data_IF_858275757271
#
_entry.id   IF_858275757271
#
_cell.length_a   1.000
_cell.length_b   1.000
_cell.length_c   1.000
_cell.angle_alpha   90.00
_cell.angle_beta   90.00
_cell.angle_gamma   90.00
#
_symmetry.space_group_name_H-M   'P 1'
#
loop_
_entity.id
_entity.type
_entity.pdbx_description
1 polymer ?
#
# COMPACT_ATOMS: atom_id res chain seq x y z
N UNK A 1 5.92 33.30 42.63
CA UNK A 1 6.68 33.66 41.37
C UNK A 1 7.07 32.66 41.28
N UNK A 2 5.75 31.62 40.15
CA UNK A 2 6.21 30.54 39.54
C UNK A 2 5.89 30.32 37.93
N UNK A 3 6.19 31.36 37.10
CA UNK A 3 5.42 31.23 35.33
C UNK A 3 6.59 31.44 34.80
N UNK A 4 7.88 31.81 35.17
CA UNK A 4 9.01 31.85 34.50
C UNK A 4 9.80 30.15 34.03
N UNK A 5 9.21 29.12 35.22
CA UNK A 5 10.07 27.89 34.47
C UNK A 5 9.16 27.17 33.72
N UNK A 6 8.13 27.20 33.65
CA UNK A 6 6.98 26.63 32.80
C UNK A 6 7.49 26.81 31.37
N UNK A 7 7.97 27.83 30.99
CA UNK A 7 7.98 28.73 29.66
C UNK A 7 9.72 28.17 29.30
N UNK A 8 10.66 27.99 30.24
CA UNK A 8 11.79 27.49 29.81
C UNK A 8 11.62 25.42 29.21
N UNK A 9 11.12 25.35 29.93
CA UNK A 9 10.43 23.57 29.96
C UNK A 9 10.08 23.44 28.48
N UNK A 10 8.73 24.37 27.95
CA UNK A 10 7.99 24.30 26.83
C UNK A 10 9.41 24.94 25.43
N UNK A 11 9.92 25.80 25.99
CA UNK A 11 10.87 26.69 24.92
C UNK A 11 11.90 25.28 24.65
N UNK A 12 12.58 24.57 25.75
CA UNK A 12 13.56 23.53 25.56
C UNK A 12 12.69 22.31 24.72
N UNK A 13 11.80 22.03 24.82
CA UNK A 13 10.78 21.38 23.84
C UNK A 13 10.45 21.37 22.46
N UNK A 14 10.11 22.59 22.50
CA UNK A 14 10.15 23.06 20.45
C UNK A 14 11.37 23.35 19.75
N UNK A 15 12.34 23.70 20.54
CA UNK A 15 13.95 23.35 20.08
C UNK A 15 14.77 22.41 19.85
N UNK A 16 13.72 21.13 20.77
CA UNK A 16 14.54 19.56 20.46
C UNK A 16 13.77 19.17 19.28
N UNK A 17 12.50 19.73 18.78
CA UNK A 17 11.89 19.17 17.27
C UNK A 17 12.30 19.99 16.29
N UNK A 18 12.27 21.04 16.72
CA UNK A 18 13.11 21.90 15.39
C UNK A 18 14.41 21.19 14.67
N UNK A 19 15.09 21.02 15.90
CA UNK A 19 16.26 20.20 15.72
C UNK A 19 16.37 19.15 14.99
N UNK A 20 15.54 18.55 15.45
CA UNK A 20 15.84 16.80 14.93
C UNK A 20 15.44 17.34 13.26
N UNK A 21 14.43 18.23 13.10
CA UNK A 21 13.83 18.40 11.48
C UNK A 21 15.14 19.08 10.40
N UNK A 22 16.26 19.14 11.35
CA UNK A 22 17.72 19.67 10.80
C UNK A 22 18.50 18.27 10.45
N UNK A 23 18.55 17.51 10.04
CA UNK A 23 19.59 16.19 9.75
C UNK A 23 21.02 17.13 10.10
N UNK A 24 21.62 17.23 11.15
CA UNK A 24 23.12 17.52 11.66
C UNK A 24 23.35 16.47 12.74
N UNK A 25 24.33 15.55 12.36
CA UNK A 25 24.88 14.89 13.82
C UNK A 25 25.14 15.47 15.06
N UNK A 26 26.05 16.96 14.43
CA UNK A 26 27.15 17.51 15.20
C UNK A 26 26.59 18.25 16.15
N UNK A 27 25.43 18.65 16.04
CA UNK A 27 24.62 19.80 16.50
C UNK A 27 24.15 19.10 18.06
N UNK A 28 23.70 17.22 17.70
CA UNK A 28 23.12 16.92 19.42
C UNK A 28 24.41 16.75 20.36
N UNK A 29 25.43 16.47 19.90
CA UNK A 29 26.53 15.82 20.65
C UNK A 29 26.70 17.84 21.67
N UNK A 30 26.61 18.58 21.04
CA UNK A 30 26.90 20.08 21.86
C UNK A 30 25.92 20.41 22.42
N UNK A 31 24.60 19.72 22.36
CA UNK A 31 23.82 20.50 23.19
C UNK A 31 23.50 19.22 24.40
N UNK A 32 23.80 18.23 24.63
CA UNK A 32 23.83 17.02 25.54
C UNK A 32 24.86 17.96 26.30
N UNK A 33 26.03 18.05 26.32
CA UNK A 33 27.16 18.63 26.78
C UNK A 33 26.18 19.59 27.91
N UNK A 34 25.56 21.03 27.25
CA UNK A 34 25.47 22.35 28.36
C UNK A 34 23.94 21.91 28.73
N UNK A 35 23.52 20.66 28.73
CA UNK A 35 22.12 20.29 29.48
C UNK A 35 23.14 19.71 30.79
N UNK A 36 24.02 18.95 30.38
CA UNK A 36 25.08 18.17 31.99
C UNK A 36 25.68 19.32 32.89
N UNK A 37 25.83 20.34 32.37
CA UNK A 37 26.69 21.21 32.67
C UNK A 37 25.35 22.48 33.08
N UNK A 38 24.50 22.75 33.21
CA UNK A 38 23.32 23.64 33.55
C UNK A 38 22.61 22.63 34.98
N UNK A 39 22.23 21.51 34.65
CA UNK A 39 21.38 20.65 35.97
C UNK A 39 22.17 19.74 36.76
N UNK A 40 23.76 19.31 36.85
CA UNK A 40 24.86 18.92 37.77
C UNK A 40 24.73 17.28 38.01
N UNK A 41 23.80 16.95 36.66
CA UNK A 41 23.58 15.42 36.65
C UNK A 41 24.42 14.69 35.41
N UNK A 42 25.28 13.49 35.92
CA UNK A 42 25.99 13.34 34.92
C UNK A 42 25.01 11.93 34.78
N UNK A 43 25.14 11.71 32.88
CA UNK A 43 24.20 11.61 32.20
C UNK A 43 24.95 10.11 32.05
N UNK A 44 25.33 9.18 32.69
CA UNK A 44 26.19 7.89 32.38
C UNK A 44 25.74 6.83 33.29
N UNK A 45 24.01 7.14 34.08
CA UNK A 45 23.71 5.67 34.44
C UNK A 45 21.93 6.18 34.53
N UNK A 46 21.33 6.61 33.52
CA UNK A 46 19.99 6.09 33.20
C UNK A 46 19.92 4.66 32.42
N UNK A 47 19.14 3.92 33.00
CA UNK A 47 18.33 2.42 32.94
C UNK A 47 17.24 2.95 31.84
N UNK A 48 17.28 2.01 30.68
CA UNK A 48 16.44 2.34 29.50
C UNK A 48 15.14 1.64 30.47
N UNK A 49 14.45 2.77 30.36
CA UNK A 49 12.81 2.99 30.33
C UNK A 49 12.07 2.34 28.83
N UNK A 50 11.98 0.86 28.89
CA UNK A 50 11.46 0.53 27.30
C UNK A 50 10.04 1.31 27.43
N UNK A 51 9.94 2.52 26.66
CA UNK A 51 8.38 2.21 26.27
C UNK A 51 8.04 1.45 25.34
N UNK A 52 6.52 0.97 25.43
CA UNK A 52 5.72 -0.08 24.94
C UNK A 52 5.18 0.72 23.55
N UNK A 53 5.75 0.14 22.22
CA UNK A 53 5.09 1.28 21.29
C UNK A 53 6.23 1.81 19.92
N UNK A 54 7.77 1.85 20.09
CA UNK A 54 8.08 1.39 18.67
C UNK A 54 8.06 0.00 17.94
N UNK A 55 7.36 0.42 16.78
CA UNK A 55 6.95 -0.60 16.03
C UNK A 55 8.16 -0.25 15.11
N UNK A 56 9.18 -1.53 15.02
CA UNK A 56 10.17 -1.24 14.57
C UNK A 56 9.89 -0.57 13.19
N UNK A 57 11.32 -0.10 12.54
CA UNK A 57 11.53 0.29 11.45
C UNK A 57 11.76 -0.50 10.02
N UNK A 58 11.68 -2.20 10.54
CA UNK A 58 12.31 -2.71 9.55
C UNK A 58 10.71 -3.34 9.00
N UNK A 59 9.37 -3.68 9.88
CA UNK A 59 8.93 -3.54 9.12
C UNK A 59 7.54 -2.69 7.79
N UNK A 60 8.55 -1.52 7.75
CA UNK A 60 7.96 -0.50 6.70
C UNK A 60 9.36 -1.08 5.52
N UNK A 61 9.83 -2.26 5.32
CA UNK A 61 10.85 -2.34 4.10
C UNK A 61 10.22 -3.66 3.42
N UNK A 62 9.20 -4.14 3.81
CA UNK A 62 8.10 -5.43 3.12
C UNK A 62 7.22 -4.74 2.68
N UNK A 63 7.39 -3.35 2.27
CA UNK A 63 6.19 -3.27 1.38
C UNK A 63 6.10 -3.51 0.18
N UNK A 64 5.68 -4.54 -0.03
CA UNK A 64 5.81 -5.56 -1.24
C UNK A 64 5.31 -4.15 -2.23
N UNK A 65 6.68 -4.69 -2.97
CA UNK A 65 6.47 -3.65 -4.56
C UNK A 65 6.51 -4.28 -5.55
N UNK A 66 6.01 -4.13 -6.86
CA UNK A 66 5.87 -5.23 -7.90
C UNK A 66 7.48 -5.15 -8.17
N UNK A 67 7.27 -6.89 -8.67
CA UNK A 67 9.10 -7.74 -8.44
C UNK A 67 10.12 -7.25 -9.57
N UNK A 68 10.96 -7.71 -9.34
CA UNK A 68 11.77 -7.11 -10.69
C UNK A 68 11.75 -7.59 -11.13
N UNK A 69 11.01 -9.32 -11.43
CA UNK A 69 10.99 -10.24 -12.78
C UNK A 69 9.75 -9.36 -13.27
N UNK A 70 9.13 -8.78 -12.87
CA UNK A 70 7.44 -8.53 -13.23
C UNK A 70 8.12 -6.93 -13.92
N UNK A 71 8.77 -6.36 -13.24
CA UNK A 71 9.08 -4.54 -14.33
C UNK A 71 10.12 -5.16 -15.17
N UNK A 72 11.13 -6.11 -15.07
CA UNK A 72 11.90 -6.44 -16.16
C UNK A 72 11.12 -6.95 -17.48
N UNK A 73 10.13 -7.87 -17.08
CA UNK A 73 8.87 -8.34 -18.03
C UNK A 73 8.70 -7.40 -18.95
N UNK A 74 7.70 -6.27 -18.23
CA UNK A 74 6.76 -5.56 -19.00
C UNK A 74 7.58 -4.31 -19.53
N UNK A 75 9.26 -3.91 -18.83
CA UNK A 75 10.00 -3.53 -20.10
C UNK A 75 10.48 -4.23 -21.25
N UNK A 76 10.48 -5.06 -21.36
CA UNK A 76 10.42 -6.10 -22.40
C UNK A 76 9.38 -6.09 -23.28
N UNK A 77 7.97 -6.09 -22.97
CA UNK A 77 6.73 -6.01 -23.88
C UNK A 77 6.37 -4.31 -24.27
N UNK A 78 7.70 -3.61 -23.75
CA UNK A 78 7.52 -2.04 -23.97
C UNK A 78 5.82 -1.87 -23.19
N UNK A 79 5.12 -2.00 -22.19
CA UNK A 79 4.31 -1.80 -21.35
C UNK A 79 4.37 -0.99 -19.92
N UNK A 80 5.79 -0.59 -19.57
CA UNK A 80 6.45 -0.06 -18.25
C UNK A 80 6.95 1.18 -18.92
N UNK A 81 6.67 1.94 -18.01
CA UNK A 81 6.67 3.72 -18.13
C UNK A 81 7.02 4.16 -17.01
N UNK A 82 8.28 4.84 -16.87
CA UNK A 82 8.82 5.19 -15.77
C UNK A 82 8.01 6.59 -14.87
N UNK A 83 7.36 6.97 -15.19
CA UNK A 83 6.61 8.43 -15.15
C UNK A 83 4.93 7.80 -14.77
N UNK A 84 4.89 8.04 -13.44
CA UNK A 84 3.64 7.30 -12.80
C UNK A 84 2.70 8.18 -13.56
N UNK A 85 1.36 7.61 -14.21
CA UNK A 85 0.64 8.30 -14.78
C UNK A 85 -0.88 9.53 -13.88
N UNK A 86 -0.43 10.57 -13.78
CA UNK A 86 -1.45 11.66 -12.95
C UNK A 86 -2.97 11.38 -12.96
N UNK A 87 -3.33 11.20 -14.42
CA UNK A 87 -4.71 10.68 -14.06
C UNK A 87 -4.94 9.42 -13.96
N UNK A 88 -4.15 8.18 -13.41
CA UNK A 88 -4.74 7.06 -12.87
C UNK A 88 -4.74 7.25 -11.13
N UNK A 89 -3.35 7.99 -10.79
CA UNK A 89 -3.46 8.43 -9.75
C UNK A 89 -4.82 8.88 -8.90
N UNK A 90 -5.87 10.10 -10.24
CA UNK A 90 -6.84 10.44 -9.96
C UNK A 90 -7.99 9.20 -9.26
N UNK A 91 -8.21 8.19 -10.48
CA UNK A 91 -9.01 7.20 -10.09
C UNK A 91 -8.76 6.02 -9.33
N UNK A 92 -7.20 6.52 -8.77
CA UNK A 92 -6.94 5.09 -7.82
C UNK A 92 -7.42 5.61 -6.50
N UNK A 93 -7.56 7.45 -6.04
CA UNK A 93 -7.92 7.44 -5.13
C UNK A 93 -9.20 7.63 -5.07
N UNK A 94 -10.11 7.49 -6.20
CA UNK A 94 -11.35 7.38 -6.48
C UNK A 94 -11.92 6.17 -5.67
N UNK A 95 -11.01 5.20 -5.95
CA UNK A 95 -11.31 3.87 -5.40
C UNK A 95 -11.17 3.33 -4.01
N UNK A 96 -10.53 4.53 -3.70
CA UNK A 96 -9.56 4.22 -2.08
C UNK A 96 -8.93 3.27 -1.60
N UNK A 97 -7.42 3.15 -3.23
CA UNK A 97 -6.39 2.39 -3.07
C UNK A 97 -5.64 3.30 -2.91
N UNK A 98 -4.45 3.10 -1.69
CA UNK A 98 -3.02 3.38 -1.67
C UNK A 98 -2.60 3.56 -2.32
N UNK A 99 -1.58 4.76 -2.79
CA UNK A 99 -1.31 4.59 -4.37
C UNK A 99 0.34 3.98 -3.92
N UNK A 100 0.61 3.31 -2.81
CA UNK A 100 2.20 2.98 -2.54
C UNK A 100 2.10 1.53 -2.40
N UNK A 101 0.63 0.96 -2.32
CA UNK A 101 0.65 -0.47 -2.73
C UNK A 101 0.75 -0.89 -3.88
N UNK A 102 1.35 -2.23 -4.33
CA UNK A 102 1.57 -3.09 -5.53
C UNK A 102 0.39 -2.68 -6.59
N UNK A 103 -0.41 -3.07 -5.94
CA UNK A 103 -1.76 -3.04 -7.38
C UNK A 103 -1.89 -0.95 -7.92
N UNK A 104 -1.40 -0.35 -7.16
CA UNK A 104 -1.79 1.08 -7.63
C UNK A 104 -0.17 1.09 -8.51
N UNK A 105 1.08 0.78 -7.84
CA UNK A 105 2.40 1.07 -8.53
C UNK A 105 2.36 0.21 -9.88
N UNK A 106 1.52 -1.00 -9.75
CA UNK A 106 0.89 -1.46 -11.26
C UNK A 106 0.58 -0.74 -12.34
N UNK A 107 -0.77 -0.58 -11.93
CA UNK A 107 -1.44 0.69 -13.00
C UNK A 107 -1.31 1.59 -12.94
N UNK A 108 0.18 2.45 -12.11
CA UNK A 108 0.53 3.69 -12.54
C UNK A 108 1.70 3.48 -13.54
N UNK A 109 2.24 2.17 -13.38
CA UNK A 109 3.87 2.10 -14.46
C UNK A 109 3.42 1.10 -15.99
N UNK A 110 1.94 0.40 -15.35
CA UNK A 110 1.98 -0.56 -16.94
C UNK A 110 1.06 -0.24 -17.18
N UNK A 111 1.47 -0.37 -18.68
CA UNK A 111 0.11 -0.13 -20.01
C UNK A 111 0.07 -0.65 -21.27
N UNK A 112 -0.96 -1.54 -21.24
CA UNK A 112 -1.11 -2.25 -23.09
C UNK A 112 -2.38 -1.97 -23.30
N UNK A 113 -3.12 -1.38 -23.07
CA UNK A 113 -4.33 -1.17 -23.40
C UNK A 113 -5.76 -1.03 -22.42
N UNK A 114 -6.79 -1.31 -22.26
CA UNK A 114 -7.38 -1.42 -21.67
C UNK A 114 -7.39 -2.13 -20.60
N UNK A 115 -7.20 -3.41 -21.33
CA UNK A 115 -6.97 -4.69 -20.49
C UNK A 115 -5.29 -5.42 -20.84
N UNK A 116 -5.13 -6.49 -20.13
CA UNK A 116 -3.96 -7.71 -20.15
C UNK A 116 -3.79 -8.91 -20.22
N UNK A 117 -3.87 -9.23 -21.63
CA UNK A 117 -4.60 -10.47 -21.97
C UNK A 117 -3.46 -11.61 -22.05
N UNK A 118 -3.27 -12.67 -21.01
CA UNK A 118 -2.47 -13.88 -20.57
C UNK A 118 -3.34 -15.18 -20.83
N UNK A 119 -2.80 -16.14 -21.52
CA UNK A 119 -3.18 -17.78 -21.30
C UNK A 119 -4.65 -17.68 -21.50
N UNK A 120 -5.14 -17.05 -22.52
CA UNK A 120 -6.49 -16.73 -23.36
C UNK A 120 -7.26 -16.15 -21.46
N UNK A 121 -6.77 -15.94 -20.63
CA UNK A 121 -7.51 -15.16 -19.48
C UNK A 121 -6.97 -13.56 -19.56
N UNK A 122 -7.83 -12.45 -19.23
CA UNK A 122 -8.19 -10.94 -19.54
C UNK A 122 -8.32 -10.65 -17.99
N UNK A 123 -7.57 -9.41 -18.01
CA UNK A 123 -7.53 -8.27 -16.31
C UNK A 123 -7.74 -7.22 -17.41
N UNK A 124 -8.28 -6.81 -16.17
CA UNK A 124 -8.82 -4.59 -16.68
C UNK A 124 -7.31 -3.81 -16.32
N UNK A 125 -7.13 -3.19 -17.45
CA UNK A 125 -6.64 -2.24 -16.74
C UNK A 125 -7.95 -1.12 -15.61
N UNK A 126 -7.86 -1.75 -14.33
CA UNK A 126 -8.65 -0.76 -13.89
C UNK A 126 -9.39 0.81 -13.82
N UNK A 127 -8.37 1.24 -13.96
CA UNK A 127 -8.03 2.99 -13.96
C UNK A 127 -8.60 3.67 -15.45
N UNK A 128 -8.26 2.39 -16.11
CA UNK A 128 -8.86 2.73 -17.61
C UNK A 128 -10.77 2.36 -17.47
N UNK A 129 -10.79 1.41 -16.90
CA UNK A 129 -12.01 1.74 -16.61
C UNK A 129 -12.83 2.09 -15.80
N UNK A 130 -12.51 2.70 -15.06
CA UNK A 130 -12.91 3.37 -13.55
C UNK A 130 -13.19 5.04 -14.22
N UNK A 131 -12.03 5.03 -15.49
CA UNK A 131 -12.38 6.81 -16.12
C UNK A 131 -13.07 6.72 -16.84
N UNK A 132 -13.54 5.60 -17.89
CA UNK A 132 -13.47 5.41 -19.47
C UNK A 132 -14.78 5.05 -19.38
N UNK A 133 -15.59 4.29 -18.38
CA UNK A 133 -17.07 3.48 -18.55
C UNK A 133 -17.51 3.86 -17.04
N UNK A 134 -18.74 3.34 -16.77
CA UNK A 134 -19.95 3.46 -15.72
C UNK A 134 -19.10 2.30 -14.43
N UNK A 135 -17.66 2.17 -14.76
CA UNK A 135 -17.48 1.47 -13.48
C UNK A 135 -18.04 1.18 -11.81
N UNK A 136 -18.38 2.31 -11.32
CA UNK A 136 -19.08 2.59 -10.48
C UNK A 136 -20.60 1.45 -10.58
N UNK A 137 -21.06 1.52 -11.16
CA UNK A 137 -22.19 0.82 -11.85
C UNK A 137 -21.84 -0.45 -11.72
N UNK A 138 -21.01 -0.94 -12.56
CA UNK A 138 -20.50 -2.40 -12.13
C UNK A 138 -19.89 -3.13 -11.11
N UNK A 139 -19.35 -2.07 -10.70
CA UNK A 139 -18.75 -2.38 -8.98
C UNK A 139 -20.13 -2.82 -8.22
N UNK A 140 -20.84 -1.50 -7.90
CA UNK A 140 -21.78 -2.04 -7.70
C UNK A 140 -22.99 -3.49 -7.92
N UNK A 141 -23.28 -3.28 -8.83
CA UNK A 141 -23.80 -4.50 -9.84
C UNK A 141 -23.00 -5.94 -9.39
N UNK A 142 -21.81 -6.32 -9.64
CA UNK A 142 -21.09 -7.54 -9.37
C UNK A 142 -21.17 -7.78 -7.75
N UNK A 143 -21.04 -6.52 -6.72
CA UNK A 143 -21.20 -6.57 -5.25
C UNK A 143 -22.77 -7.39 -5.04
N UNK A 144 -23.92 -6.61 -5.68
CA UNK A 144 -25.15 -7.24 -5.59
C UNK A 144 -25.48 -8.58 -5.87
N UNK A 145 -24.93 -8.94 -6.91
CA UNK A 145 -25.19 -9.89 -7.77
C UNK A 145 -24.49 -11.36 -6.99
N UNK A 146 -23.17 -10.86 -6.70
CA UNK A 146 -22.06 -12.39 -6.13
C UNK A 146 -21.89 -11.88 -4.46
N UNK A 147 -22.78 -11.02 -4.44
CA UNK A 147 -22.80 -10.79 -2.80
C UNK A 147 -21.69 -11.01 -1.99
N UNK A 148 -20.38 -10.09 -3.13
CA UNK A 148 -18.84 -10.10 -2.38
C UNK A 148 -18.98 -8.81 -1.43
N UNK A 149 -18.27 -8.95 -0.18
CA UNK A 149 -17.82 -7.37 0.24
C UNK A 149 -17.28 -6.06 -0.47
N UNK A 150 -17.71 -5.57 -0.73
CA UNK A 150 -17.27 -4.34 -0.87
C UNK A 150 -16.02 -3.70 -1.19
N UNK A 151 -15.29 -4.13 -0.55
CA UNK A 151 -13.63 -3.52 -0.51
C UNK A 151 -13.34 -4.86 -1.46
N UNK A 152 -13.79 -5.96 -2.11
CA UNK A 152 -13.55 -6.64 -3.84
C UNK A 152 -13.61 -6.04 -4.94
N UNK A 153 -12.64 -5.57 -5.39
CA UNK A 153 -12.65 -5.03 -6.59
C UNK A 153 -12.39 -5.97 -7.85
N UNK A 154 -13.62 -6.19 -9.19
CA UNK A 154 -13.73 -7.01 -10.16
C UNK A 154 -12.41 -6.70 -10.90
N UNK A 155 -11.33 -7.89 -11.27
CA UNK A 155 -10.42 -7.46 -12.03
C UNK A 155 -10.39 -7.66 -13.21
N UNK A 156 -11.23 -8.85 -13.86
CA UNK A 156 -12.13 -9.39 -14.68
C UNK A 156 -13.52 -8.88 -15.06
N UNK A 157 -14.27 -8.88 -16.57
CA UNK A 157 -15.59 -9.19 -16.86
C UNK A 157 -16.56 -10.36 -16.15
N UNK A 158 -16.09 -11.63 -15.87
CA UNK A 158 -16.08 -12.54 -14.79
C UNK A 158 -17.41 -13.41 -16.14
N UNK A 159 -17.21 -13.34 -17.02
CA UNK A 159 -17.92 -13.76 -18.34
C UNK A 159 -17.87 -15.11 -18.29
N UNK A 160 -16.65 -15.40 -17.62
CA UNK A 160 -16.69 -17.00 -17.74
C UNK A 160 -17.37 -17.75 -16.65
N UNK A 161 -17.94 -17.23 -16.05
CA UNK A 161 -18.66 -17.38 -14.75
C UNK A 161 -17.82 -17.62 -13.61
N UNK A 162 -15.97 -17.13 -13.85
CA UNK A 162 -15.25 -17.33 -13.09
C UNK A 162 -14.22 -15.81 -13.46
N UNK A 163 -13.49 -15.72 -12.01
CA UNK A 163 -12.85 -14.16 -12.25
C UNK A 163 -12.04 -14.23 -11.12
N UNK A 164 -11.31 -12.40 -11.05
CA UNK A 164 -10.08 -12.23 -10.39
C UNK A 164 -10.91 -10.79 -9.63
N UNK A 165 -10.98 -10.90 -8.11
CA UNK A 165 -11.08 -9.96 -7.00
C UNK A 165 -10.23 -9.45 -6.21
N UNK A 166 -9.78 -8.16 -6.50
CA UNK A 166 -8.61 -8.19 -4.95
C UNK A 166 -9.25 -6.83 -4.10
N UNK A 167 -9.18 -7.37 -2.87
CA UNK A 167 -9.44 -6.80 -1.91
C UNK A 167 -8.68 -5.52 -1.16
N UNK A 168 -9.34 -4.30 -1.65
CA UNK A 168 -8.73 -2.90 -1.23
C UNK A 168 -8.03 -3.10 -0.08
N UNK A 169 -8.61 -3.45 1.06
CA UNK A 169 -8.73 -3.25 2.45
C UNK A 169 -7.27 -4.12 2.65
N UNK A 170 -6.90 -5.53 2.35
CA UNK A 170 -5.90 -6.43 2.60
C UNK A 170 -5.08 -6.53 1.51
N UNK A 171 -4.76 -5.81 0.61
CA UNK A 171 -4.29 -6.11 -0.91
C UNK A 171 -4.24 -7.59 -1.13
N UNK A 172 -5.11 -8.87 -0.76
CA UNK A 172 -4.87 -10.00 -0.73
C UNK A 172 -6.22 -9.94 -2.33
N UNK A 173 -5.93 -11.10 -2.94
CA UNK A 173 -6.70 -11.59 -4.37
C UNK A 173 -7.48 -12.75 -4.46
N UNK A 174 -8.47 -12.92 -4.58
CA UNK A 174 -9.21 -13.84 -4.69
C UNK A 174 -9.06 -14.37 -6.08
N UNK A 175 -9.38 -15.39 -6.42
CA UNK A 175 -9.67 -15.91 -7.74
C UNK A 175 -11.10 -16.78 -7.09
N UNK A 176 -12.21 -16.75 -7.86
CA UNK A 176 -13.31 -17.66 -7.53
C UNK A 176 -14.78 -17.83 -8.27
N UNK A 177 -15.51 -19.05 -8.32
CA UNK A 177 -16.04 -19.36 -9.75
C UNK A 177 -17.54 -19.45 -9.37
N UNK A 178 -18.69 -19.90 -9.89
CA UNK A 178 -20.06 -19.53 -9.35
C UNK A 178 -20.00 -20.95 -8.88
N UNK A 179 -21.11 -20.98 -8.17
CA UNK A 179 -21.60 -22.17 -7.45
C UNK A 179 -20.72 -22.68 -6.06
N UNK A 180 -20.04 -23.69 -6.29
CA UNK A 180 -19.75 -24.22 -4.89
C UNK A 180 -18.60 -23.47 -4.09
N UNK A 181 -17.43 -23.05 -5.27
CA UNK A 181 -16.53 -22.36 -4.73
C UNK A 181 -16.75 -20.87 -3.99
N UNK A 182 -17.83 -20.24 -4.80
CA UNK A 182 -18.66 -18.83 -4.11
C UNK A 182 -19.24 -19.27 -2.89
N UNK A 183 -19.68 -20.58 -2.80
CA UNK A 183 -20.67 -21.02 -1.37
C UNK A 183 -19.63 -20.69 -0.10
N UNK A 184 -18.55 -21.72 -0.50
CA UNK A 184 -17.45 -21.65 -0.14
C UNK A 184 -17.12 -20.37 1.04
N UNK A 185 -16.61 -19.59 -0.06
CA UNK A 185 -16.09 -18.44 -0.25
C UNK A 185 -16.86 -17.60 0.99
N UNK A 186 -18.04 -17.36 0.55
CA UNK A 186 -19.00 -17.16 1.49
C UNK A 186 -19.33 -17.15 3.25
N UNK A 187 -19.03 -18.75 2.69
CA UNK A 187 -19.12 -19.40 4.34
C UNK A 187 -17.51 -19.26 5.12
N UNK A 188 -16.28 -18.66 4.94
CA UNK A 188 -15.24 -18.70 5.13
C UNK A 188 -14.24 -19.72 4.71
N UNK A 189 -15.19 -20.80 4.25
CA UNK A 189 -14.12 -22.29 3.57
C UNK A 189 -13.04 -21.93 2.61
N UNK A 190 -13.48 -21.19 1.77
CA UNK A 190 -12.00 -20.62 0.81
C UNK A 190 -11.88 -19.07 1.14
N UNK A 191 -10.22 -19.60 1.56
CA UNK A 191 -9.28 -17.86 1.49
C UNK A 191 -9.03 -17.03 -0.14
N UNK A 192 -8.66 -16.14 0.12
CA UNK A 192 -7.99 -15.79 -1.40
C UNK A 192 -6.71 -16.80 -1.51
N UNK A 193 -6.21 -16.78 -2.57
CA UNK A 193 -4.99 -17.46 -3.31
C UNK A 193 -3.75 -17.09 -3.22
N UNK A 194 -4.06 -15.59 -3.22
CA UNK A 194 -2.55 -14.69 -3.44
C UNK A 194 -2.79 -13.88 -2.03
N UNK A 195 -1.16 -13.79 -1.22
CA UNK A 195 -1.70 -12.49 -0.27
C UNK A 195 -1.41 -11.50 -0.80
N UNK A 196 -0.91 -11.06 -1.48
CA UNK A 196 -0.81 -9.30 -1.93
C UNK A 196 -0.91 -9.46 -3.99
N UNK A 197 -1.40 -8.52 -4.50
CA UNK A 197 -1.49 -8.10 -6.01
C UNK A 197 -0.22 -8.54 -6.53
N UNK A 198 1.15 -8.48 -6.22
CA UNK A 198 2.14 -9.01 -6.54
C UNK A 198 2.04 -10.28 -6.97
N UNK A 199 2.32 -11.00 -5.90
CA UNK A 199 2.11 -12.71 -6.11
C UNK A 199 1.06 -12.98 -7.18
N UNK A 200 -0.27 -12.32 -7.31
CA UNK A 200 -1.10 -12.83 -8.27
C UNK A 200 -0.51 -12.19 -9.34
N UNK A 201 -0.05 -10.78 -9.52
CA UNK A 201 0.96 -10.79 -11.11
C UNK A 201 1.82 -11.54 -11.43
N UNK A 202 2.89 -11.93 -10.64
CA UNK A 202 3.87 -13.30 -10.47
C UNK A 202 2.95 -14.51 -11.52
N UNK A 203 2.05 -14.89 -10.73
CA UNK A 203 0.93 -15.83 -10.76
C UNK A 203 0.20 -16.41 -12.05
N UNK A 204 -0.02 -14.31 -12.61
CA UNK A 204 -0.78 -14.48 -13.95
C UNK A 204 0.16 -14.10 -15.35
N UNK A 205 1.46 -13.70 -14.69
CA UNK A 205 2.30 -13.60 -16.22
C UNK A 205 3.66 -14.70 -15.97
N UNK A 206 3.69 -15.52 -15.17
CA UNK A 206 4.74 -16.34 -15.18
C UNK A 206 3.92 -17.45 -15.90
N UNK A 207 2.67 -17.54 -16.35
CA UNK A 207 1.65 -18.57 -16.92
C UNK A 207 2.13 -18.29 -18.46
N UNK A 208 3.22 -17.52 -18.99
CA UNK A 208 3.77 -17.10 -20.14
C UNK A 208 4.93 -17.56 -20.80
#
# INVERSE_FOLDING_TARGET
>A
MPIHIKNLVILTRCILIYLHSIRSTLLIETYSTVIAALTGKDVRKQKLIEEPGALSFRETADKVMISKKLIDFFKQQGWWYEDASADYEVELKKLGIDLSSDFAQFYLHVEDGPTFMQHGKEIYQVCWFSKNTNFDLDLKSTHETLQLPQEYIPLDSFEGESGYFYNRDTGEVLSVSLGNELLDFKQGKLRPQWANFNDFLESYFEQA
#
